data_IF_792786225943
#
_entry.id   IF_792786225943
#
_cell.length_a   1.000
_cell.length_b   1.000
_cell.length_c   1.000
_cell.angle_alpha   90.00
_cell.angle_beta   90.00
_cell.angle_gamma   90.00
#
_symmetry.space_group_name_H-M   'P 1'
#
loop_
_entity.id
_entity.type
_entity.pdbx_description
1 polymer ?
#
# COMPACT_ATOMS: atom_id res chain seq x y z
N UNK A 1 -13.93 -25.66 0.51
CA UNK A 1 -13.00 -27.04 1.22
C UNK A 1 -12.66 -27.37 -0.02
N UNK A 2 -11.47 -27.24 -0.76
CA UNK A 2 -10.48 -28.65 -1.64
C UNK A 2 -10.54 -29.87 -1.30
N UNK A 3 -11.33 -30.86 -2.08
CA UNK A 3 -11.69 -32.30 -1.86
C UNK A 3 -9.99 -32.42 -1.45
N UNK A 4 -9.17 -32.37 -1.76
CA UNK A 4 -7.49 -32.43 -1.13
C UNK A 4 -7.51 -32.23 -0.10
N UNK A 5 -7.76 -31.05 0.85
CA UNK A 5 -7.86 -30.61 1.88
C UNK A 5 -8.53 -31.78 2.98
N UNK A 6 -9.96 -31.44 2.78
CA UNK A 6 -10.94 -32.77 3.93
C UNK A 6 -10.30 -34.11 3.88
N UNK A 7 -9.75 -34.88 2.91
CA UNK A 7 -8.38 -36.18 2.77
C UNK A 7 -7.77 -36.13 3.93
N UNK A 8 -7.27 -35.04 4.05
CA UNK A 8 -5.80 -35.24 4.63
C UNK A 8 -6.04 -34.62 6.22
N UNK A 9 -7.31 -33.91 6.48
CA UNK A 9 -7.69 -33.54 7.98
C UNK A 9 -9.29 -34.52 8.64
N UNK A 10 -9.12 -35.89 8.21
CA UNK A 10 -10.18 -36.98 8.49
C UNK A 10 -10.03 -37.40 8.81
N UNK A 11 -9.08 -37.05 10.33
CA UNK A 11 -8.66 -37.83 11.63
C UNK A 11 -8.04 -36.18 12.43
N UNK A 12 -7.90 -35.57 11.82
CA UNK A 12 -7.33 -34.13 12.86
C UNK A 12 -8.33 -33.88 13.70
N UNK A 13 -8.74 -33.44 15.30
CA UNK A 13 -8.81 -33.15 16.18
C UNK A 13 -9.17 -31.90 15.67
N UNK A 14 -10.64 -31.50 15.39
CA UNK A 14 -11.58 -29.80 15.23
C UNK A 14 -10.49 -29.72 13.73
N UNK A 15 -10.60 -30.67 12.68
CA UNK A 15 -10.91 -30.54 11.45
C UNK A 15 -11.07 -29.31 10.34
N UNK A 16 -12.57 -28.87 11.43
CA UNK A 16 -13.61 -27.07 10.77
C UNK A 16 -12.98 -26.24 11.17
N UNK A 17 -11.85 -26.27 11.79
CA UNK A 17 -11.07 -25.17 11.96
C UNK A 17 -10.14 -25.24 11.36
N UNK A 18 -9.39 -25.97 10.15
CA UNK A 18 -8.26 -25.73 9.13
C UNK A 18 -8.29 -25.48 7.92
N UNK A 19 -9.70 -24.26 7.81
CA UNK A 19 -10.11 -24.12 6.45
C UNK A 19 -9.01 -22.92 5.62
N UNK A 20 -8.47 -22.94 4.39
CA UNK A 20 -8.03 -21.95 3.87
C UNK A 20 -8.37 -20.56 4.05
N UNK A 21 -9.50 -20.58 4.64
CA UNK A 21 -10.35 -18.80 4.60
C UNK A 21 -9.62 -18.55 6.15
N UNK A 22 -8.77 -19.08 6.94
CA UNK A 22 -8.46 -18.85 8.27
C UNK A 22 -6.38 -18.34 8.14
N UNK A 23 -6.09 -17.65 8.93
CA UNK A 23 -5.20 -17.33 9.20
C UNK A 23 -4.35 -18.08 9.97
N UNK A 24 -3.30 -18.58 10.32
CA UNK A 24 -2.41 -18.75 11.39
C UNK A 24 -2.69 -18.28 12.35
N UNK A 25 -2.61 -17.28 12.70
CA UNK A 25 -2.98 -16.20 13.77
C UNK A 25 -4.54 -16.02 14.08
N UNK A 26 -5.88 -16.68 13.34
CA UNK A 26 -7.07 -17.20 13.37
C UNK A 26 -6.85 -18.42 14.13
N UNK A 27 -6.40 -19.36 13.89
CA UNK A 27 -5.69 -20.40 14.94
C UNK A 27 -5.41 -20.12 16.29
N UNK A 28 -4.13 -19.48 16.40
CA UNK A 28 -3.41 -19.35 17.26
C UNK A 28 -4.56 -19.06 18.52
N UNK A 29 -5.37 -17.63 18.01
CA UNK A 29 -6.00 -16.96 18.80
C UNK A 29 -7.28 -18.16 19.19
N UNK A 30 -7.44 -18.81 18.83
CA UNK A 30 -8.22 -19.99 19.57
C UNK A 30 -7.71 -20.71 20.68
N UNK A 31 -6.64 -21.07 20.91
CA UNK A 31 -5.92 -21.91 21.66
C UNK A 31 -5.30 -20.88 22.52
N UNK A 32 -5.16 -19.61 22.63
CA UNK A 32 -4.27 -18.72 23.47
C UNK A 32 -5.53 -17.96 24.44
N UNK A 33 -5.31 -17.89 25.61
CA UNK A 33 -5.59 -18.01 26.39
C UNK A 33 -5.81 -15.75 26.90
N UNK A 34 -5.21 -15.40 25.74
CA UNK A 34 -4.91 -13.98 25.60
C UNK A 34 -4.31 -13.05 24.91
N UNK A 35 -4.93 -11.75 24.55
CA UNK A 35 -3.95 -11.18 22.88
C UNK A 35 -3.59 -10.21 23.50
N UNK A 36 -2.36 -9.79 23.61
CA UNK A 36 -1.85 -8.56 23.61
C UNK A 36 -2.02 -7.62 22.17
N UNK A 37 -2.33 -6.49 22.52
CA UNK A 37 -2.27 -5.64 21.05
C UNK A 37 -1.75 -4.30 21.04
N UNK A 38 -0.43 -4.39 20.41
CA UNK A 38 0.11 -3.27 20.21
C UNK A 38 -0.23 -1.91 19.65
N UNK A 39 -0.27 -1.22 20.36
CA UNK A 39 -0.98 0.48 19.78
C UNK A 39 0.09 1.21 19.71
N UNK A 40 1.09 1.32 20.13
CA UNK A 40 1.83 2.38 19.67
C UNK A 40 2.80 2.26 18.33
N UNK A 41 2.39 3.54 17.64
CA UNK A 41 2.77 3.27 16.23
C UNK A 41 3.63 4.57 16.07
N UNK A 42 4.92 3.92 15.49
CA UNK A 42 6.02 4.89 15.25
C UNK A 42 6.48 5.51 13.90
N UNK A 43 5.70 4.89 12.93
CA UNK A 43 6.40 4.87 11.47
C UNK A 43 5.83 5.88 10.67
N UNK A 44 4.21 5.83 10.71
CA UNK A 44 3.61 7.00 9.93
C UNK A 44 3.83 8.44 10.52
N UNK A 45 3.27 9.73 9.74
CA UNK A 45 3.37 10.98 10.01
C UNK A 45 1.77 11.06 10.48
N UNK A 46 1.29 11.66 12.10
CA UNK A 46 -0.04 10.89 12.33
C UNK A 46 -1.12 11.00 11.09
N UNK A 47 -1.08 12.02 10.40
CA UNK A 47 -1.95 12.31 9.34
C UNK A 47 -2.55 10.96 9.07
N UNK A 48 -1.32 10.79 8.30
CA UNK A 48 -1.19 9.29 7.73
C UNK A 48 -2.21 7.89 7.81
N UNK A 49 -1.55 7.55 9.21
CA UNK A 49 -2.20 6.68 10.29
C UNK A 49 -3.27 7.03 10.63
N UNK A 50 -4.00 7.99 10.86
CA UNK A 50 -5.03 8.39 11.19
C UNK A 50 -6.44 7.98 10.32
N UNK A 51 -6.06 7.96 9.19
CA UNK A 51 -7.16 7.47 7.85
C UNK A 51 -7.06 5.77 8.38
N UNK A 52 -5.89 5.59 8.73
CA UNK A 52 -5.79 3.75 8.58
C UNK A 52 -6.34 3.09 9.98
N UNK A 53 -6.38 4.33 11.16
CA UNK A 53 -6.57 4.46 12.50
C UNK A 53 -8.61 4.39 12.31
N UNK A 54 -8.92 5.41 12.18
CA UNK A 54 -10.46 5.73 12.05
C UNK A 54 -10.74 4.24 11.56
N UNK A 55 -10.72 3.66 10.14
CA UNK A 55 -11.28 2.78 9.81
C UNK A 55 -11.18 1.37 10.01
N UNK A 56 -9.97 1.14 10.39
CA UNK A 56 -9.97 -0.36 10.70
C UNK A 56 -8.95 -0.36 11.79
N UNK A 57 -8.57 0.26 12.94
CA UNK A 57 -8.42 -0.52 14.29
C UNK A 57 -8.68 0.58 15.21
N UNK A 58 -10.06 1.40 15.07
CA UNK A 58 -10.70 2.17 16.34
C UNK A 58 -11.73 1.40 16.23
N UNK A 59 -12.52 0.92 14.96
CA UNK A 59 -14.36 0.48 14.97
C UNK A 59 -13.99 -0.72 16.48
N UNK A 60 -12.66 -1.64 16.42
CA UNK A 60 -12.69 -2.64 17.04
C UNK A 60 -12.28 -1.87 18.58
N UNK A 61 -12.16 -0.65 18.87
CA UNK A 61 -11.86 0.06 20.33
C UNK A 61 -10.20 -0.25 20.57
N UNK A 62 -9.66 -0.37 19.64
CA UNK A 62 -8.22 -1.07 19.28
C UNK A 62 -6.73 0.29 19.00
N UNK A 63 -8.10 1.23 18.71
CA UNK A 63 -6.63 2.50 17.89
C UNK A 63 -5.69 2.73 18.40
N UNK A 64 -5.11 3.03 17.05
CA UNK A 64 -3.00 3.19 17.22
C UNK A 64 -3.22 4.38 17.92
N UNK A 65 -1.94 4.84 18.74
CA UNK A 65 -1.79 5.93 19.48
C UNK A 65 -0.27 6.25 18.16
N UNK A 66 -0.28 7.39 17.49
CA UNK A 66 0.53 7.65 16.75
C UNK A 66 1.60 8.68 17.96
N UNK A 67 3.15 8.18 17.96
CA UNK A 67 4.26 8.76 18.49
C UNK A 67 5.34 9.58 17.69
N UNK A 68 5.32 9.10 16.14
CA UNK A 68 5.76 9.77 15.54
C UNK A 68 5.93 11.22 15.67
N UNK A 69 6.64 11.52 16.06
CA UNK A 69 6.96 13.35 16.32
C UNK A 69 7.17 14.21 15.19
N UNK A 70 6.77 15.76 14.92
CA UNK A 70 6.89 16.38 13.93
C UNK A 70 8.53 17.09 13.94
N UNK A 71 8.75 17.00 12.42
CA UNK A 71 10.56 17.90 12.89
C UNK A 71 9.88 19.47 12.22
N UNK A 72 11.01 20.44 12.28
CA UNK A 72 10.18 22.00 12.23
C UNK A 72 10.39 22.10 10.35
N UNK A 73 11.09 21.18 9.96
CA UNK A 73 10.93 21.10 8.32
C UNK A 73 10.34 19.96 7.75
N UNK A 74 9.00 19.76 7.82
CA UNK A 74 8.36 18.30 8.08
C UNK A 74 7.56 18.93 6.08
N UNK A 75 7.39 17.93 5.37
CA UNK A 75 6.77 18.16 4.12
C UNK A 75 5.89 17.46 5.02
N UNK A 76 4.29 18.32 3.63
CA UNK A 76 2.62 17.75 3.77
C UNK A 76 2.60 16.42 4.28
N UNK A 77 2.65 15.56 4.75
CA UNK A 77 2.26 14.01 5.06
C UNK A 77 0.99 13.27 3.75
N UNK A 78 -0.21 14.02 3.20
CA UNK A 78 -1.34 13.59 2.65
C UNK A 78 -1.26 14.47 1.39
N UNK A 79 -1.06 14.32 0.24
CA UNK A 79 -1.41 15.16 -0.87
C UNK A 79 -1.67 14.27 -1.95
N UNK A 80 -2.86 14.86 -2.94
CA UNK A 80 -3.56 14.22 -3.96
C UNK A 80 -3.10 15.05 -5.03
N UNK A 81 -3.37 14.23 -6.22
CA UNK A 81 -3.39 15.15 -7.71
C UNK A 81 -4.35 14.22 -8.13
N UNK A 82 -5.28 15.02 -8.91
CA UNK A 82 -6.01 14.81 -10.15
C UNK A 82 -5.86 14.48 -11.56
N UNK A 83 -5.43 13.73 -12.42
CA UNK A 83 -5.17 13.60 -13.77
C UNK A 83 -6.01 13.67 -14.31
N UNK A 84 -6.30 15.05 -14.72
CA UNK A 84 -8.00 15.43 -15.82
C UNK A 84 -7.65 14.35 -16.90
N UNK A 85 -6.78 13.93 -17.60
CA UNK A 85 -7.12 13.85 -18.74
C UNK A 85 -6.80 11.81 -18.83
N UNK A 86 -6.02 11.23 -17.95
CA UNK A 86 -6.18 10.28 -17.32
C UNK A 86 -7.55 9.03 -18.01
N UNK A 87 -6.63 8.12 -18.51
CA UNK A 87 -7.27 7.32 -19.51
C UNK A 87 -6.87 5.91 -18.81
N UNK A 88 -7.87 4.71 -18.76
CA UNK A 88 -7.49 3.28 -18.87
C UNK A 88 -7.40 2.92 -19.62
N UNK A 89 -6.34 2.00 -20.52
CA UNK A 89 -6.14 0.84 -21.19
C UNK A 89 -6.06 -0.11 -20.31
N UNK A 90 -6.59 -1.47 -21.13
CA UNK A 90 -6.71 -2.45 -20.77
C UNK A 90 -8.03 -3.06 -20.67
N UNK A 91 -7.52 -4.67 -19.92
CA UNK A 91 -8.65 -4.97 -18.99
C UNK A 91 -8.32 -6.18 -18.17
N UNK A 92 -9.27 -6.56 -17.10
CA UNK A 92 -9.24 -7.11 -16.33
C UNK A 92 -7.68 -6.58 -15.06
N UNK A 93 -7.03 -7.72 -14.82
CA UNK A 93 -5.62 -7.28 -13.82
C UNK A 93 -4.26 -6.71 -14.99
N UNK A 94 -5.10 -6.43 -16.19
CA UNK A 94 -3.81 -5.77 -17.41
C UNK A 94 -4.22 -4.74 -18.13
N UNK A 95 -5.15 -3.74 -16.79
CA UNK A 95 -5.25 -2.38 -16.59
C UNK A 95 -4.38 -1.60 -16.75
N UNK A 96 -4.29 -0.58 -17.37
CA UNK A 96 -2.90 0.59 -16.78
C UNK A 96 -3.87 2.13 -17.41
N UNK A 97 -2.99 3.03 -16.75
CA UNK A 97 -3.46 4.30 -16.72
C UNK A 97 -2.03 5.28 -17.26
N UNK A 98 -1.51 5.38 -18.69
CA UNK A 98 -0.21 5.50 -18.89
C UNK A 98 -0.07 7.69 -18.57
N UNK A 99 -0.83 8.21 -18.51
CA UNK A 99 -0.87 9.47 -18.06
C UNK A 99 -0.84 9.89 -16.45
N UNK A 100 -1.37 9.18 -15.77
CA UNK A 100 -1.02 8.83 -14.59
C UNK A 100 0.33 7.95 -14.25
N UNK A 101 0.61 7.24 -14.48
CA UNK A 101 2.21 6.93 -14.87
C UNK A 101 3.16 8.50 -14.80
N UNK A 102 2.94 8.71 -16.04
CA UNK A 102 3.82 9.56 -16.29
C UNK A 102 3.91 10.60 -15.74
N UNK A 103 2.62 11.05 -14.79
CA UNK A 103 2.39 12.35 -14.22
C UNK A 103 3.60 12.03 -12.55
N UNK A 104 3.01 10.65 -12.01
CA UNK A 104 4.01 10.21 -11.13
C UNK A 104 5.27 10.02 -11.90
N UNK A 105 6.16 9.92 -12.76
CA UNK A 105 7.06 9.97 -12.91
C UNK A 105 7.67 10.58 -12.96
N UNK A 106 6.86 11.70 -13.28
CA UNK A 106 7.31 13.61 -13.65
C UNK A 106 7.82 13.89 -12.26
N UNK A 107 6.52 13.78 -11.31
CA UNK A 107 6.63 14.30 -9.86
C UNK A 107 7.74 13.72 -9.03
N UNK A 108 8.21 12.53 -9.34
CA UNK A 108 9.18 11.85 -8.47
C UNK A 108 10.82 12.33 -9.09
N UNK A 109 11.07 12.38 -10.58
CA UNK A 109 11.74 13.08 -10.93
C UNK A 109 12.06 14.65 -10.74
N UNK A 110 11.20 15.37 -10.48
CA UNK A 110 10.87 16.45 -9.55
C UNK A 110 11.31 16.49 -7.95
N UNK A 111 10.88 15.58 -7.39
CA UNK A 111 11.13 16.21 -6.11
C UNK A 111 12.43 15.14 -5.83
N UNK A 112 12.85 14.34 -6.68
CA UNK A 112 14.36 13.96 -6.72
C UNK A 112 15.63 15.43 -6.39
N UNK A 113 15.21 16.51 -7.09
CA UNK A 113 15.65 17.55 -7.31
C UNK A 113 15.76 18.70 -5.94
N UNK A 114 14.64 18.46 -5.62
CA UNK A 114 13.84 19.30 -4.49
C UNK A 114 14.86 19.34 -3.14
N UNK A 115 15.40 20.44 -2.62
CA UNK A 115 15.99 20.20 -1.23
C UNK A 115 15.56 19.49 -0.43
N UNK A 116 14.11 19.94 -0.16
CA UNK A 116 13.41 19.33 0.89
C UNK A 116 12.89 17.79 0.76
N UNK A 117 13.42 16.83 -0.35
CA UNK A 117 13.62 15.76 -0.14
C UNK A 117 14.68 14.88 -0.78
N UNK A 118 15.60 15.58 -0.78
CA UNK A 118 17.24 15.42 -0.12
C UNK A 118 17.46 14.05 0.67
N UNK A 119 17.63 12.63 0.21
CA UNK A 119 17.77 11.53 0.75
C UNK A 119 16.50 10.85 1.00
N UNK A 120 15.39 11.40 0.72
CA UNK A 120 14.43 10.94 1.01
C UNK A 120 14.31 9.77 -0.54
N UNK A 121 13.43 8.34 0.59
CA UNK A 121 13.44 7.30 -0.64
C UNK A 121 11.81 7.27 -0.65
N UNK A 122 11.41 6.94 -2.20
CA UNK A 122 10.28 7.19 -2.39
C UNK A 122 9.90 5.39 -3.12
N UNK A 123 8.59 5.30 -3.02
CA UNK A 123 7.36 4.04 -2.83
C UNK A 123 6.90 4.46 -4.33
N UNK A 124 6.21 3.34 -4.82
CA UNK A 124 4.61 3.64 -5.43
C UNK A 124 4.36 2.28 -5.85
N UNK A 125 2.94 2.73 -5.24
CA UNK A 125 1.89 0.97 -5.16
C UNK A 125 0.98 1.36 -6.06
N UNK A 126 1.01 0.75 -7.26
CA UNK A 126 -0.57 0.48 -7.83
C UNK A 126 -1.32 -0.36 -7.77
N UNK A 127 -2.67 0.15 -7.28
CA UNK A 127 -3.57 -0.12 -6.38
C UNK A 127 -4.44 -1.10 -7.05
N UNK A 128 -3.91 -1.27 -8.69
CA UNK A 128 -5.32 -1.86 -9.91
C UNK A 128 -3.85 -2.08 -10.60
N UNK A 129 -4.04 -2.94 -11.47
CA UNK A 129 -3.61 -3.49 -12.74
C UNK A 129 -1.94 -4.07 -12.33
N UNK A 130 -1.67 -5.07 -12.60
CA UNK A 130 -0.18 -5.76 -12.30
C UNK A 130 0.75 -4.83 -13.42
N UNK A 131 0.48 -4.45 -14.49
CA UNK A 131 1.43 -3.75 -15.08
C UNK A 131 1.78 -1.89 -15.01
N UNK A 132 1.08 -1.56 -14.09
CA UNK A 132 1.06 -0.05 -13.83
C UNK A 132 2.57 0.47 -12.89
N UNK A 133 2.43 -0.57 -12.37
CA UNK A 133 4.10 -0.06 -11.03
C UNK A 133 5.82 0.01 -12.18
N UNK A 134 5.14 -1.44 -12.73
CA UNK A 134 6.49 -1.98 -13.98
C UNK A 134 6.48 -0.88 -15.57
N UNK A 135 5.42 -0.08 -15.44
CA UNK A 135 5.01 0.95 -16.28
C UNK A 135 5.74 2.23 -15.80
N UNK A 136 5.61 2.50 -14.71
CA UNK A 136 5.75 3.72 -13.74
C UNK A 136 7.35 3.89 -13.57
N UNK A 137 8.11 2.58 -12.85
CA UNK A 137 9.11 1.94 -12.98
C UNK A 137 10.38 2.45 -13.99
N UNK A 138 9.93 1.69 -15.17
CA UNK A 138 10.76 2.43 -16.82
C UNK A 138 10.46 3.77 -16.67
N UNK A 139 9.95 4.50 -16.65
CA UNK A 139 9.33 6.19 -16.90
C UNK A 139 10.35 6.75 -15.82
N UNK A 140 10.35 5.96 -14.53
CA UNK A 140 11.67 6.82 -13.57
C UNK A 140 12.57 6.47 -14.02
N UNK A 141 12.69 5.53 -14.01
CA UNK A 141 14.51 5.18 -14.68
C UNK A 141 15.03 5.90 -15.82
N UNK A 142 13.59 6.21 -17.20
CA UNK A 142 14.43 6.94 -17.73
C UNK A 142 14.40 7.97 -17.34
N UNK A 143 13.73 8.95 -16.74
CA UNK A 143 13.91 10.01 -16.73
C UNK A 143 14.99 10.47 -15.70
N UNK A 144 15.98 9.92 -14.39
CA UNK A 144 16.15 9.82 -13.53
C UNK A 144 17.70 9.16 -13.55
N UNK A 145 17.73 7.86 -14.25
CA UNK A 145 18.68 7.30 -14.56
C UNK A 145 18.60 5.84 -13.39
N UNK A 146 19.76 4.86 -13.76
CA UNK A 146 19.29 3.53 -12.42
C UNK A 146 19.86 3.97 -11.63
N UNK A 147 21.18 5.35 -11.48
CA UNK A 147 22.03 5.05 -10.49
C UNK A 147 21.63 6.15 -9.53
N UNK A 148 20.54 7.11 -9.60
CA UNK A 148 19.54 7.66 -8.69
C UNK A 148 18.53 6.87 -8.44
N UNK A 149 18.10 6.25 -9.43
CA UNK A 149 16.91 5.38 -9.21
C UNK A 149 17.73 3.99 -7.48
N UNK A 150 18.66 3.98 -7.28
CA UNK A 150 19.27 2.95 -6.76
C UNK A 150 19.69 3.59 -5.77
N UNK A 151 20.03 4.86 -5.71
CA UNK A 151 20.22 5.62 -4.41
C UNK A 151 18.81 6.17 -3.85
N UNK A 152 17.95 6.69 -4.28
CA UNK A 152 16.90 7.38 -3.77
C UNK A 152 16.35 5.62 -2.76
N UNK A 153 16.77 4.56 -2.95
CA UNK A 153 15.76 3.43 -2.58
C UNK A 153 14.74 3.41 -3.03
N UNK A 154 14.19 3.68 -4.50
CA UNK A 154 12.98 4.18 -5.44
C UNK A 154 12.68 2.44 -5.50
N UNK A 155 11.15 2.02 -4.73
CA UNK A 155 10.44 0.44 -5.17
C UNK A 155 9.27 0.84 -5.80
N UNK A 156 9.33 0.26 -7.11
CA UNK A 156 7.72 0.18 -7.82
C UNK A 156 7.02 -1.31 -7.62
N UNK A 157 5.69 -1.50 -7.31
CA UNK A 157 5.25 -3.00 -6.75
C UNK A 157 4.34 -2.76 -6.68
N UNK A 158 3.30 -3.62 -6.10
CA UNK A 158 2.35 -3.49 -5.19
C UNK A 158 1.97 -3.93 -4.52
N UNK A 159 0.58 -3.47 -3.54
CA UNK A 159 0.52 -3.68 -1.57
C UNK A 159 1.35 -4.60 -1.24
N UNK A 160 1.31 -6.01 -1.98
CA UNK A 160 2.33 -7.21 -1.34
C UNK A 160 3.82 -7.39 -1.29
N UNK A 161 4.30 -6.39 -2.63
CA UNK A 161 5.65 -6.13 -3.16
C UNK A 161 5.94 -5.69 -1.76
N UNK A 162 5.48 -4.55 -0.80
CA UNK A 162 5.82 -3.77 0.21
C UNK A 162 5.91 -4.33 0.97
N UNK A 163 5.39 -5.99 1.50
CA UNK A 163 4.92 -6.62 2.99
C UNK A 163 6.66 -6.48 3.78
N UNK A 164 6.16 -5.81 4.73
CA UNK A 164 7.56 -5.49 5.80
C UNK A 164 8.49 -4.52 5.23
N UNK A 165 8.16 -3.82 4.08
CA UNK A 165 8.90 -2.54 3.73
C UNK A 165 8.35 -1.30 3.68
N UNK A 166 9.17 -0.21 4.08
CA UNK A 166 8.63 1.34 3.98
C UNK A 166 9.14 2.03 3.39
N UNK A 167 8.77 2.99 2.48
CA UNK A 167 9.42 4.09 2.08
C UNK A 167 9.34 5.87 3.14
N UNK A 168 10.41 7.03 2.99
CA UNK A 168 9.68 8.19 3.30
C UNK A 168 8.41 8.71 2.51
N UNK A 169 8.09 8.41 1.19
CA UNK A 169 7.62 8.74 0.26
C UNK A 169 6.77 7.91 -0.37
N UNK A 170 5.26 7.52 -0.28
CA UNK A 170 4.71 6.70 -1.05
C UNK A 170 3.53 7.44 -2.19
N UNK A 171 3.68 6.81 -3.49
CA UNK A 171 2.44 7.25 -3.95
C UNK A 171 1.94 6.26 -4.25
N UNK A 172 0.28 6.61 -4.50
CA UNK A 172 -0.43 5.11 -4.68
C UNK A 172 -1.57 6.13 -6.40
N UNK A 173 -0.79 4.90 -7.19
CA UNK A 173 -1.35 5.23 -8.35
C UNK A 173 -2.70 4.35 -8.48
N UNK A 174 -3.83 4.68 -8.62
CA UNK A 174 -5.42 4.41 -8.79
C UNK A 174 -5.34 3.84 -9.77
N UNK A 175 -5.23 3.71 -10.78
CA UNK A 175 -5.23 3.63 -12.07
C UNK A 175 -7.02 3.67 -12.51
N UNK A 176 -7.42 4.74 -12.49
CA UNK A 176 -9.31 5.39 -12.42
C UNK A 176 -8.60 6.49 -13.13
N UNK A 177 -10.04 6.24 -14.68
CA UNK A 177 -10.25 7.54 -14.79
C UNK A 177 -12.06 7.40 -15.62
N UNK A 178 -12.22 8.51 -15.77
CA UNK A 178 -13.77 8.57 -16.40
C UNK A 178 -14.58 7.59 -17.62
N UNK A 179 -13.28 6.95 -18.41
CA UNK A 179 -13.76 5.63 -19.68
C UNK A 179 -13.95 4.65 -18.64
N UNK A 180 -13.71 4.34 -17.38
CA UNK A 180 -13.40 3.14 -16.59
C UNK A 180 -14.36 3.15 -14.83
N UNK A 181 -15.69 2.36 -15.82
CA UNK A 181 -16.80 2.31 -14.25
C UNK A 181 -16.45 1.63 -13.82
N UNK A 182 -15.25 1.57 -13.09
CA UNK A 182 -14.48 0.57 -11.88
C UNK A 182 -15.38 1.16 -11.04
N UNK A 183 -16.41 0.35 -10.30
CA UNK A 183 -16.80 0.69 -8.75
C UNK A 183 -15.42 1.04 -7.82
N UNK A 184 -16.00 1.98 -6.87
CA UNK A 184 -14.63 2.49 -5.94
C UNK A 184 -13.93 0.88 -5.40
N UNK A 185 -13.20 1.07 -4.68
CA UNK A 185 -11.76 0.06 -3.81
C UNK A 185 -12.94 -0.34 -2.73
N UNK A 186 -13.72 -0.81 -2.83
CA UNK A 186 -14.94 -1.14 -1.44
C UNK A 186 -15.38 -2.55 -0.74
N UNK A 187 -14.37 -3.48 -1.45
CA UNK A 187 -14.52 -4.66 -1.14
C UNK A 187 -13.60 -4.56 -0.25
N UNK A 188 -13.93 -6.16 1.13
CA UNK A 188 -12.97 -5.68 2.21
C UNK A 188 -11.25 -6.26 1.87
N UNK A 189 -11.47 -6.62 0.95
CA UNK A 189 -9.95 -7.13 0.36
C UNK A 189 -9.09 -5.30 -0.58
N UNK A 190 -9.84 -5.05 -0.98
CA UNK A 190 -9.57 -3.32 -1.27
C UNK A 190 -9.03 -2.53 -0.21
N UNK A 191 -10.40 -2.48 0.78
CA UNK A 191 -10.13 -2.08 1.85
C UNK A 191 -8.73 -2.41 2.54
N UNK A 192 -8.13 -3.58 2.41
CA UNK A 192 -7.32 -4.44 3.48
C UNK A 192 -5.83 -3.41 3.01
N UNK A 193 -6.13 -3.98 1.15
CA UNK A 193 -4.74 -3.20 0.45
C UNK A 193 -4.48 -2.08 0.18
N UNK A 194 -5.52 -1.28 0.66
CA UNK A 194 -5.37 0.46 0.51
C UNK A 194 -4.90 0.58 2.28
N UNK A 195 -4.94 0.14 3.34
CA UNK A 195 -4.59 0.26 4.46
C UNK A 195 -3.44 -0.21 3.97
N UNK A 196 -2.66 -1.26 4.23
CA UNK A 196 -1.41 -1.92 3.74
C UNK A 196 -0.90 -0.47 2.99
N UNK A 197 -0.94 -0.07 1.80
CA UNK A 197 -0.58 0.45 1.17
C UNK A 197 0.04 2.25 1.71
N UNK A 198 -1.02 2.89 2.43
CA UNK A 198 -1.21 4.01 3.16
C UNK A 198 -0.33 3.69 4.29
N UNK A 199 -0.05 2.91 4.88
CA UNK A 199 0.86 2.54 6.06
C UNK A 199 2.38 1.68 5.62
N UNK A 200 2.65 2.43 4.90
CA UNK A 200 4.32 2.11 3.91
C UNK A 200 4.92 3.44 3.82
N UNK A 201 4.06 4.09 3.84
CA UNK A 201 4.58 5.97 4.02
C UNK A 201 4.83 6.18 5.44
N UNK A 202 6.18 7.00 5.40
CA UNK A 202 6.74 7.38 6.60
C UNK A 202 6.36 8.91 6.99
N UNK A 203 6.13 9.63 6.31
CA UNK A 203 6.40 11.11 5.64
C UNK A 203 5.45 11.27 4.77
N UNK A 204 4.76 11.32 4.01
CA UNK A 204 3.91 11.51 2.56
C UNK A 204 3.47 10.42 1.86
N UNK A 205 2.03 10.39 1.67
CA UNK A 205 1.66 9.85 0.43
C UNK A 205 0.71 10.83 -0.25
#
# INVERSE_FOLDING_TARGET
MTPHINRHLQNIPFANYYGTEFSFFDHAKRFCNGMTVLREHFRCMPEIIEFCNKYFYAPDGKGLYPLKQYSENRIEPLRHEYCQSGFVDGTYQNITNKVEAEAIANKIAELVEDENYKGKSFGVIGLQGNKQATIIESLIIKKIGEVEFKKRGIVCGTSASFQGDERDIMFLSLVTAHNHNRAALTKPEDERRFNVAVSRAKEQV
#
